data_IF_732413446535
#
_entry.id   IF_732413446535
#
_cell.length_a   1.000
_cell.length_b   1.000
_cell.length_c   1.000
_cell.angle_alpha   90.00
_cell.angle_beta   90.00
_cell.angle_gamma   90.00
#
_symmetry.space_group_name_H-M   'P 1'
#
loop_
_entity.id
_entity.type
_entity.pdbx_description
1 polymer ?
#
# COMPACT_ATOMS: atom_id res chain seq x y z
N UNK A 1 -5.11 -2.68 -1.53
CA UNK A 1 -4.80 -2.93 -0.44
C UNK A 1 -5.72 -4.17 -0.30
N UNK A 2 -5.03 -5.49 0.10
CA UNK A 2 -6.11 -6.22 0.45
C UNK A 2 -6.07 -6.40 1.95
N UNK A 3 -7.54 -6.18 2.53
CA UNK A 3 -7.68 -6.24 4.32
C UNK A 3 -7.31 -7.63 4.47
N UNK A 4 -7.07 -7.71 5.97
CA UNK A 4 -6.87 -9.05 6.61
C UNK A 4 -8.05 -9.88 6.36
N UNK A 5 -8.89 -9.30 6.30
CA UNK A 5 -10.46 -10.58 5.95
C UNK A 5 -10.17 -11.46 4.90
N UNK A 6 -9.73 -10.57 3.75
CA UNK A 6 -9.92 -11.32 2.52
C UNK A 6 -8.43 -12.38 2.31
N UNK A 7 -7.17 -11.99 3.56
CA UNK A 7 -6.13 -12.92 3.38
C UNK A 7 -6.37 -14.24 4.09
N UNK A 8 -7.07 -13.59 5.49
CA UNK A 8 -7.75 -14.50 5.86
C UNK A 8 -8.67 -16.04 5.15
N UNK A 9 -9.52 -15.48 4.50
CA UNK A 9 -10.60 -15.83 4.04
C UNK A 9 -9.71 -16.62 2.97
N UNK A 10 -9.06 -16.54 1.87
CA UNK A 10 -8.17 -17.06 1.01
C UNK A 10 -7.11 -18.40 2.06
N UNK A 11 -6.30 -17.85 2.47
CA UNK A 11 -5.89 -19.35 3.69
C UNK A 11 -6.64 -20.18 4.04
N UNK A 12 -8.15 -19.86 4.09
CA UNK A 12 -8.96 -21.11 4.86
C UNK A 12 -9.44 -21.85 3.59
N UNK A 13 -9.83 -21.43 2.43
CA UNK A 13 -9.86 -22.07 1.58
C UNK A 13 -9.22 -22.68 1.38
N UNK A 14 -7.49 -22.31 1.00
CA UNK A 14 -6.72 -23.06 0.32
C UNK A 14 -6.40 -24.38 1.22
N UNK A 15 -5.97 -24.01 3.12
CA UNK A 15 -5.33 -24.62 3.77
C UNK A 15 -6.30 -25.73 4.53
N UNK A 16 -7.58 -24.95 4.91
CA UNK A 16 -8.67 -25.85 5.20
C UNK A 16 -9.54 -26.66 4.32
N UNK A 17 -9.97 -26.26 3.71
CA UNK A 17 -11.24 -26.59 2.37
C UNK A 17 -10.31 -27.12 1.55
N UNK A 18 -9.07 -27.16 0.93
CA UNK A 18 -8.55 -27.76 0.04
C UNK A 18 -8.54 -27.05 -1.68
N UNK A 19 -9.21 -26.18 -1.62
CA UNK A 19 -9.43 -25.65 -2.85
C UNK A 19 -7.96 -25.20 -3.61
N UNK A 20 -8.76 -24.89 -4.64
CA UNK A 20 -7.25 -25.22 -5.79
C UNK A 20 -7.34 -23.27 -5.94
N UNK A 21 -5.93 -22.91 -6.48
CA UNK A 21 -5.65 -21.55 -6.82
C UNK A 21 -7.17 -20.74 -7.39
N UNK A 22 -7.28 -21.80 -8.91
CA UNK A 22 -8.50 -21.40 -9.71
C UNK A 22 -9.67 -21.26 -9.07
N UNK A 23 -10.01 -22.08 -8.32
CA UNK A 23 -11.63 -22.01 -7.57
C UNK A 23 -11.40 -21.07 -6.96
N UNK A 24 -10.53 -21.10 -5.69
CA UNK A 24 -10.49 -19.33 -4.79
C UNK A 24 -10.73 -18.40 -5.67
N UNK A 25 -9.73 -18.34 -6.71
CA UNK A 25 -9.50 -16.82 -7.85
C UNK A 25 -10.93 -16.79 -7.67
N UNK A 26 -12.09 -17.13 -8.49
CA UNK A 26 -13.23 -17.73 -9.49
C UNK A 26 -14.18 -17.14 -7.87
N UNK A 27 -13.90 -17.57 -6.91
CA UNK A 27 -15.03 -17.67 -5.69
C UNK A 27 -14.84 -16.09 -5.29
N UNK A 28 -13.36 -16.03 -4.63
CA UNK A 28 -13.62 -14.81 -3.90
C UNK A 28 -13.09 -13.48 -4.78
N UNK A 29 -13.30 -13.55 -6.50
CA UNK A 29 -12.89 -12.68 -7.45
C UNK A 29 -11.41 -11.44 -7.09
N UNK A 30 -10.69 -11.95 -7.17
CA UNK A 30 -9.43 -11.88 -7.12
C UNK A 30 -8.63 -12.69 -7.87
N UNK A 31 -7.36 -11.64 -8.49
CA UNK A 31 -6.32 -12.52 -9.51
C UNK A 31 -5.76 -13.55 -8.58
N UNK A 32 -5.84 -14.94 -9.30
CA UNK A 32 -4.71 -16.26 -9.23
C UNK A 32 -3.42 -15.35 -8.81
N UNK A 33 -2.80 -14.44 -8.88
CA UNK A 33 -1.47 -13.54 -8.54
C UNK A 33 -1.79 -13.35 -7.59
N UNK A 34 -2.86 -12.95 -6.82
CA UNK A 34 -2.78 -12.35 -5.37
C UNK A 34 -3.10 -13.33 -4.57
N UNK A 35 -4.01 -14.06 -5.24
CA UNK A 35 -4.28 -15.95 -4.21
C UNK A 35 -2.60 -16.14 -4.15
N UNK A 36 -1.61 -16.62 -4.89
CA UNK A 36 -0.46 -16.66 -4.84
C UNK A 36 0.50 -16.22 -4.42
N UNK A 37 0.65 -14.80 -4.05
CA UNK A 37 0.91 -13.99 -2.98
C UNK A 37 0.94 -14.14 -1.50
N UNK A 38 -0.31 -14.23 -1.13
CA UNK A 38 -1.62 -14.50 0.13
C UNK A 38 -0.83 -15.60 0.08
N UNK A 39 -0.52 -16.89 -0.26
CA UNK A 39 -0.33 -18.16 -0.05
C UNK A 39 1.53 -18.34 -0.07
N UNK A 40 2.30 -17.88 -0.75
CA UNK A 40 3.46 -17.99 -0.27
C UNK A 40 4.38 -16.74 0.22
N UNK A 41 3.80 -15.67 0.74
CA UNK A 41 4.34 -14.61 1.72
C UNK A 41 4.14 -14.98 3.06
N UNK A 42 3.19 -15.49 3.43
CA UNK A 42 2.55 -15.44 4.97
C UNK A 42 2.49 -14.40 5.69
N UNK A 43 2.80 -12.99 5.24
CA UNK A 43 1.82 -12.02 5.43
C UNK A 43 0.53 -11.81 6.07
N UNK A 44 0.27 -10.90 6.44
CA UNK A 44 -1.00 -10.88 6.82
C UNK A 44 -1.54 -9.13 6.67
N UNK A 45 -0.78 -8.40 5.89
CA UNK A 45 -1.34 -7.27 5.13
C UNK A 45 -0.42 -7.12 4.02
N UNK A 46 -0.89 -6.63 2.75
CA UNK A 46 -0.46 -6.17 1.75
C UNK A 46 -0.34 -5.04 1.23
N UNK A 47 0.44 -3.74 1.87
CA UNK A 47 0.40 -2.25 1.93
C UNK A 47 1.07 -2.15 0.99
N UNK A 48 1.03 -0.48 0.15
CA UNK A 48 1.52 -0.38 -0.68
C UNK A 48 2.75 0.18 -0.36
N UNK A 49 3.92 -0.21 0.16
CA UNK A 49 4.88 0.16 0.71
C UNK A 49 5.58 1.06 -0.12
N UNK A 50 6.15 2.52 -0.64
CA UNK A 50 7.09 3.21 -1.40
C UNK A 50 8.21 3.26 -0.74
N UNK A 51 9.15 2.74 -0.49
CA UNK A 51 10.73 2.53 -0.48
C UNK A 51 10.62 4.25 -0.81
N UNK A 52 10.27 5.30 -1.72
CA UNK A 52 11.10 6.34 -1.76
C UNK A 52 9.52 7.52 -2.43
N UNK A 53 9.06 8.10 -1.32
CA UNK A 53 8.27 9.28 -1.67
C UNK A 53 8.43 10.19 -2.43
N UNK A 54 8.31 10.26 -3.86
CA UNK A 54 8.45 11.23 -4.60
C UNK A 54 8.19 12.76 -3.85
N UNK A 55 9.53 13.54 -3.65
CA UNK A 55 9.58 14.41 -3.03
C UNK A 55 8.63 15.53 -4.53
N UNK A 56 7.83 16.60 -3.44
CA UNK A 56 7.24 17.45 -4.74
C UNK A 56 8.42 17.96 -5.75
N UNK A 57 8.17 18.11 -7.12
CA UNK A 57 8.89 18.88 -7.80
C UNK A 57 8.70 20.56 -7.68
N UNK A 58 9.65 21.14 -6.86
CA UNK A 58 9.68 22.04 -6.39
C UNK A 58 10.02 23.38 -7.72
N UNK A 59 11.23 22.48 -8.47
CA UNK A 59 11.47 23.34 -9.29
C UNK A 59 11.47 25.32 -8.82
N UNK A 60 11.14 26.04 -9.97
CA UNK A 60 11.49 27.13 -10.50
C UNK A 60 10.61 27.54 -8.74
N UNK A 61 9.68 27.47 -8.31
CA UNK A 61 9.34 27.52 -6.60
C UNK A 61 10.10 27.54 -5.76
N UNK A 62 10.97 26.98 -5.73
CA UNK A 62 12.17 26.49 -5.02
C UNK A 62 12.65 27.61 -3.78
N UNK A 63 13.39 28.98 -4.72
CA UNK A 63 13.28 30.38 -4.03
C UNK A 63 12.44 30.91 -3.33
N UNK A 64 11.21 31.04 -4.00
CA UNK A 64 10.06 31.97 -3.48
C UNK A 64 9.85 31.12 -2.03
N UNK A 65 9.07 30.08 -2.27
CA UNK A 65 8.97 29.17 -1.08
C UNK A 65 10.31 29.60 -0.13
N UNK A 66 11.39 29.43 -0.26
CA UNK A 66 12.45 29.74 0.73
C UNK A 66 12.33 30.71 1.56
N UNK A 67 11.83 31.86 0.42
CA UNK A 67 11.64 33.33 0.56
C UNK A 67 10.66 33.34 1.51
N UNK A 68 9.70 33.35 1.21
CA UNK A 68 8.28 32.65 2.06
C UNK A 68 8.40 32.48 3.88
N UNK A 69 9.49 31.18 3.53
CA UNK A 69 9.70 30.31 4.99
C UNK A 69 10.70 31.57 5.55
N UNK A 70 11.33 32.17 5.05
CA UNK A 70 12.44 32.57 5.70
C UNK A 70 11.95 34.21 6.68
N UNK A 71 10.82 34.50 5.62
CA UNK A 71 10.12 35.59 6.15
C UNK A 71 9.19 35.70 7.15
N UNK A 72 8.47 34.10 7.31
CA UNK A 72 7.68 33.92 8.00
C UNK A 72 7.95 33.50 9.34
N UNK A 73 9.50 33.28 9.68
CA UNK A 73 10.15 32.30 10.52
C UNK A 73 10.77 33.80 11.28
N UNK A 74 10.92 34.97 10.61
CA UNK A 74 11.80 35.81 11.25
C UNK A 74 10.60 36.99 12.13
N UNK A 75 9.37 36.87 11.54
CA UNK A 75 7.78 37.29 12.07
C UNK A 75 7.89 36.47 13.94
N UNK A 76 7.55 37.74 14.68
CA UNK A 76 6.99 37.23 15.71
C UNK A 76 6.17 36.00 16.28
N UNK A 77 6.41 34.85 16.62
CA UNK A 77 4.98 33.73 17.00
C UNK A 77 4.10 34.36 17.76
N UNK A 78 3.10 34.60 17.08
CA UNK A 78 1.60 35.23 18.20
C UNK A 78 1.37 34.18 19.04
#
# INVERSE_FOLDING_TARGET
MLVVETIARTRREHFVKGQTIKEIARDLKVSRNTVRKVLRSGETSFEYERAVQRRPKLGQWTNELERLLSANAAKASR
#
